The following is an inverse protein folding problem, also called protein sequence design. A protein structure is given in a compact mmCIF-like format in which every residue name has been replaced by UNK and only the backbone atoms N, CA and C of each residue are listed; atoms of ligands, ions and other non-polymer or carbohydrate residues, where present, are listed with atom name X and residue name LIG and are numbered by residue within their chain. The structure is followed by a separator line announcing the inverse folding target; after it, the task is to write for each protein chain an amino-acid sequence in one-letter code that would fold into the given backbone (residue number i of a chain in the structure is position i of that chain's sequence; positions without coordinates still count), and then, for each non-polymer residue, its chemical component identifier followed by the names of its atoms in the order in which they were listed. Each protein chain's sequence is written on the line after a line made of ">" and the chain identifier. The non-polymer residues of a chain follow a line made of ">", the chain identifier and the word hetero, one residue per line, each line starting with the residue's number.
data_IF_311062128935
#
_entry.id   IF_311062128935
#
_cell.length_a   1.000
_cell.length_b   1.000
_cell.length_c   1.000
_cell.angle_alpha   90.00
_cell.angle_beta   90.00
_cell.angle_gamma   90.00
#
_symmetry.space_group_name_H-M   'P 1'
#
loop_
_entity.id
_entity.type
_entity.pdbx_description
1 polymer ?
#
# COMPACT_ATOMS: atom_id res chain seq x y z
N UNK A 1 7.53 -14.56 -14.74
CA UNK A 1 5.95 -14.45 -14.32
C UNK A 1 6.36 -13.54 -12.68
N UNK A 2 7.43 -14.22 -11.99
CA UNK A 2 7.86 -13.66 -10.82
C UNK A 2 8.27 -11.77 -10.92
N UNK A 3 8.90 -11.39 -11.62
CA UNK A 3 9.02 -10.02 -12.76
C UNK A 3 7.76 -9.19 -12.14
N UNK A 4 6.78 -9.96 -13.12
CA UNK A 4 5.27 -9.05 -13.44
C UNK A 4 4.40 -9.06 -11.91
N UNK A 5 4.39 -10.27 -11.35
CA UNK A 5 3.89 -10.29 -10.02
C UNK A 5 4.69 -8.83 -8.90
N UNK A 6 5.68 -8.83 -8.59
CA UNK A 6 6.97 -8.16 -8.32
C UNK A 6 5.93 -6.79 -8.32
N UNK A 7 6.08 -6.36 -9.76
CA UNK A 7 5.94 -4.95 -10.58
C UNK A 7 4.79 -4.80 -9.92
N UNK A 8 3.72 -5.58 -10.43
CA UNK A 8 1.87 -5.44 -10.10
C UNK A 8 2.34 -4.94 -7.71
N UNK A 9 2.69 -5.44 -7.58
CA UNK A 9 2.62 -5.67 -6.42
C UNK A 9 3.42 -4.17 -5.47
N UNK A 10 3.95 -4.17 -6.43
CA UNK A 10 5.41 -2.42 -6.01
C UNK A 10 4.33 -1.22 -6.58
N UNK A 11 3.59 -1.46 -7.62
CA UNK A 11 2.78 -0.18 -8.17
C UNK A 11 1.18 -0.38 -7.64
N UNK A 12 0.63 -1.58 -7.19
CA UNK A 12 -0.87 -1.36 -6.60
C UNK A 12 -0.59 -1.34 -5.46
N UNK A 13 0.19 -1.01 -4.53
CA UNK A 13 0.39 -0.73 -3.21
C UNK A 13 0.19 0.93 -2.61
N UNK A 14 0.87 2.20 -3.95
CA UNK A 14 0.66 3.29 -3.39
C UNK A 14 -0.64 3.87 -4.44
N UNK A 15 -0.92 3.23 -5.38
CA UNK A 15 -2.17 3.28 -6.14
C UNK A 15 -3.31 3.23 -5.06
N UNK A 16 -3.27 1.88 -4.73
CA UNK A 16 -4.91 1.49 -3.54
C UNK A 16 -4.46 2.51 -2.19
N UNK A 17 -3.70 2.73 -1.79
CA UNK A 17 -3.48 3.79 -1.10
C UNK A 17 -4.00 5.25 -1.38
N UNK A 18 -3.49 5.78 -2.33
CA UNK A 18 -4.22 6.72 -2.73
C UNK A 18 -5.62 6.94 -3.37
N UNK A 19 -6.61 5.32 -3.80
CA UNK A 19 -7.27 5.62 -3.69
C UNK A 19 -8.54 5.21 -2.81
N UNK A 20 -7.80 4.57 -2.05
CA UNK A 20 -8.84 5.03 -0.16
C UNK A 20 -8.70 6.10 0.13
N UNK A 21 -7.73 6.79 -0.39
CA UNK A 21 -7.89 8.49 0.33
C UNK A 21 -8.75 9.60 -0.71
N UNK A 22 -9.19 9.04 -1.95
CA UNK A 22 -10.46 9.45 -3.22
C UNK A 22 -11.56 9.12 -2.38
N UNK A 23 -11.68 7.77 -1.88
CA UNK A 23 -12.81 7.07 -1.28
C UNK A 23 -13.50 7.98 0.16
N UNK A 24 -12.16 8.05 1.07
CA UNK A 24 -12.57 8.69 2.57
C UNK A 24 -12.93 9.78 2.46
N UNK A 25 -11.94 10.93 1.14
CA UNK A 25 -12.28 11.99 1.06
C UNK A 25 -14.14 12.39 1.06
N UNK A 26 -14.09 11.39 -0.11
CA UNK A 26 -15.55 11.47 -1.42
C UNK A 26 -16.62 11.08 -0.33
N UNK A 27 -16.45 10.38 1.06
CA UNK A 27 -17.33 9.85 2.01
C UNK A 27 -17.54 11.09 2.93
N UNK A 28 -16.13 11.81 3.45
CA UNK A 28 -16.41 13.30 4.69
C UNK A 28 -16.94 13.82 3.88
N UNK A 29 -16.57 14.75 2.20
CA UNK A 29 -17.28 15.61 1.45
C UNK A 29 -18.78 15.26 1.48
N UNK A 30 -19.34 14.42 1.34
CA UNK A 30 -20.47 14.07 1.04
C UNK A 30 -21.42 13.98 -0.25
N UNK A 31 -20.31 13.63 -0.81
CA UNK A 31 -21.20 13.80 -2.42
C UNK A 31 -19.81 13.12 -3.15
N UNK A 32 -20.23 12.30 -4.28
CA UNK A 32 -18.80 11.74 -5.71
C UNK A 32 -18.65 12.83 -6.26
N UNK A 33 -20.12 14.26 -6.91
CA UNK A 33 -20.03 14.59 -7.89
C UNK A 33 -19.15 16.20 -7.30
N UNK A 34 -19.66 16.81 -6.72
CA UNK A 34 -18.78 17.86 -6.54
C UNK A 34 -16.76 17.25 -5.99
N UNK A 35 -17.26 16.33 -5.67
CA UNK A 35 -15.63 15.73 -5.33
C UNK A 35 -14.79 15.71 -6.87
N UNK A 36 -15.91 15.32 -7.97
CA UNK A 36 -14.90 14.83 -8.95
C UNK A 36 -13.73 15.76 -9.77
N UNK A 37 -14.30 17.14 -9.50
CA UNK A 37 -12.77 18.13 -9.86
C UNK A 37 -11.94 18.00 -9.15
N UNK A 38 -12.34 18.34 -8.08
CA UNK A 38 -11.56 19.05 -7.14
C UNK A 38 -10.60 17.68 -6.35
N UNK A 39 -11.32 16.57 -6.61
CA UNK A 39 -10.43 14.99 -6.14
C UNK A 39 -9.50 14.48 -7.51
N UNK A 40 -9.90 15.28 -8.54
CA UNK A 40 -9.18 15.02 -9.67
C UNK A 40 -8.00 15.29 -9.51
N UNK A 41 -7.96 16.95 -9.14
CA UNK A 41 -6.73 17.51 -9.46
C UNK A 41 -6.33 17.55 -8.09
N UNK A 42 -6.47 17.14 -6.93
CA UNK A 42 -5.57 16.76 -5.69
C UNK A 42 -5.15 15.58 -6.16
N UNK A 43 -5.50 14.73 -6.90
CA UNK A 43 -4.75 13.14 -7.30
C UNK A 43 -3.23 14.04 -8.00
N UNK A 44 -3.31 14.41 -8.95
CA UNK A 44 -2.40 14.99 -9.83
C UNK A 44 -1.26 15.65 -9.14
N UNK A 45 -2.08 16.51 -8.30
CA UNK A 45 -1.28 17.08 -7.35
C UNK A 45 -0.52 16.30 -5.89
N UNK A 46 -0.78 15.34 -5.67
CA UNK A 46 -0.61 14.62 -4.61
C UNK A 46 0.63 13.35 -5.04
N UNK A 47 0.70 13.06 -6.92
CA UNK A 47 1.48 12.52 -7.67
C UNK A 47 2.53 13.01 -7.82
N UNK A 48 1.91 14.71 -8.21
CA UNK A 48 3.45 15.44 -8.81
C UNK A 48 4.22 15.93 -7.65
N UNK A 49 3.75 16.37 -6.56
CA UNK A 49 4.34 16.34 -5.37
C UNK A 49 4.79 15.92 -4.95
N UNK A 50 4.18 13.97 -4.94
CA UNK A 50 5.04 12.94 -4.10
C UNK A 50 6.19 12.75 -5.18
N UNK A 51 6.14 12.31 -6.13
CA UNK A 51 7.02 12.16 -6.80
C UNK A 51 8.17 13.12 -7.29
N UNK A 52 8.26 14.29 -7.44
CA UNK A 52 9.34 15.74 -6.88
C UNK A 52 10.08 15.69 -6.10
N UNK A 53 9.53 15.18 -4.44
CA UNK A 53 10.04 14.77 -3.29
C UNK A 53 10.54 13.54 -3.22
N UNK A 54 10.17 12.23 -3.61
CA UNK A 54 10.87 11.18 -3.55
C UNK A 54 12.20 11.14 -4.62
N UNK A 55 11.78 11.73 -5.70
CA UNK A 55 13.07 11.88 -7.25
C UNK A 55 13.98 12.44 -5.99
N UNK A 56 13.99 13.92 -5.42
CA UNK A 56 14.49 14.99 -5.00
C UNK A 56 15.43 14.36 -3.58
N UNK A 57 14.47 13.78 -2.73
CA UNK A 57 15.22 12.64 -1.65
C UNK A 57 15.92 11.25 -1.86
N UNK A 58 15.24 10.84 -2.83
CA UNK A 58 16.29 9.55 -3.51
C UNK A 58 17.76 10.03 -4.10
N UNK A 59 17.55 10.93 -4.84
CA UNK A 59 18.67 11.71 -5.06
C UNK A 59 19.85 12.20 -4.56
N UNK A 60 19.14 12.80 -3.45
CA UNK A 60 20.30 13.35 -2.03
C UNK A 60 20.92 12.30 -1.14
N UNK A 61 19.69 11.60 -1.24
CA UNK A 61 20.44 10.42 0.04
C UNK A 61 21.59 10.04 -1.22
N UNK A 62 21.31 9.29 -1.87
CA UNK A 62 22.20 8.71 -3.29
C UNK A 62 23.96 9.81 -3.40
N UNK A 63 23.55 10.82 -3.28
CA UNK A 63 24.95 11.90 -3.57
C UNK A 63 25.36 11.88 -2.16
N UNK A 64 24.48 11.90 -0.83
CA UNK A 64 25.29 11.70 0.12
C UNK A 64 25.84 10.32 0.12
N UNK A 65 25.70 9.65 -0.16
CA UNK A 65 26.49 7.74 0.58
C UNK A 65 27.41 8.02 -0.55
N UNK A 66 27.71 8.23 -1.98
CA UNK A 66 28.50 8.95 -3.24
C UNK A 66 29.78 9.71 -2.72
N UNK A 67 29.93 10.56 -2.18
CA UNK A 67 30.68 11.77 -1.95
C UNK A 67 30.70 11.16 -0.39
N UNK A 68 30.67 9.78 0.58
CA UNK A 68 31.39 9.50 1.25
C UNK A 68 30.63 10.93 2.97
N UNK A 69 30.04 11.38 2.45
CA UNK A 69 29.27 12.21 3.91
C UNK A 69 28.96 11.49 5.27
N UNK A 70 28.04 9.85 4.69
CA UNK A 70 27.59 9.38 5.72
C UNK A 70 28.26 7.75 5.98
N UNK A 71 29.02 7.77 7.23
CA UNK A 71 29.49 6.92 7.36
C UNK A 71 28.96 5.58 7.50
N UNK A 72 29.49 4.64 6.89
CA UNK A 72 28.33 3.00 6.68
C UNK A 72 27.80 2.33 7.80
N UNK A 73 28.47 2.75 9.01
CA UNK A 73 27.58 2.47 9.95
C UNK A 73 26.41 3.65 10.37
N UNK A 74 26.24 4.50 9.83
CA UNK A 74 24.93 4.91 9.80
C UNK A 74 24.01 5.37 8.72
N UNK A 75 24.15 4.68 7.86
CA UNK A 75 23.89 4.04 6.06
C UNK A 75 22.58 4.06 6.87
N UNK A 76 22.21 3.20 7.47
CA UNK A 76 20.33 2.98 7.47
C UNK A 76 19.70 3.29 8.21
N UNK A 77 20.47 4.50 9.65
CA UNK A 77 19.75 5.64 10.44
C UNK A 77 19.29 6.66 9.46
N UNK A 78 20.17 7.31 8.98
CA UNK A 78 20.26 8.19 7.99
C UNK A 78 19.21 8.07 6.67
N UNK A 79 19.28 6.86 6.41
CA UNK A 79 18.26 6.64 5.41
C UNK A 79 16.94 6.75 5.91
N UNK A 80 16.71 5.90 6.80
CA UNK A 80 15.05 6.18 7.34
C UNK A 80 14.94 7.16 7.93
N UNK A 81 15.92 8.35 8.19
CA UNK A 81 15.79 9.78 8.83
C UNK A 81 15.18 10.61 7.73
N UNK A 82 16.27 10.13 6.11
CA UNK A 82 15.64 11.06 5.15
C UNK A 82 14.18 10.47 4.35
N UNK A 83 13.99 9.37 4.43
CA UNK A 83 12.35 8.69 4.27
C UNK A 83 11.73 8.95 4.79
N UNK A 84 11.50 9.23 6.32
CA UNK A 84 10.61 9.68 7.31
C UNK A 84 10.49 11.23 6.57
N UNK A 85 11.67 12.15 6.86
CA UNK A 85 11.95 13.62 6.90
C UNK A 85 11.26 13.83 5.28
N UNK A 86 11.39 13.15 4.19
CA UNK A 86 10.73 13.63 2.88
C UNK A 86 8.86 13.02 3.10
N UNK A 87 8.71 11.78 3.60
CA UNK A 87 7.96 11.46 3.55
C UNK A 87 6.79 12.43 4.32
N UNK A 88 7.16 13.02 5.16
CA UNK A 88 6.59 13.96 6.37
C UNK A 88 6.29 15.66 5.49
N UNK A 89 7.84 15.59 5.14
CA UNK A 89 7.48 16.85 3.87
C UNK A 89 6.18 16.99 3.03
N UNK A 90 6.47 15.95 2.12
CA UNK A 90 5.36 15.84 1.42
C UNK A 90 3.85 15.89 1.64
N UNK A 91 3.76 15.23 2.79
CA UNK A 91 2.62 14.56 3.39
C UNK A 91 1.57 16.41 3.92
N UNK A 92 3.02 17.21 4.34
CA UNK A 92 2.63 18.62 5.23
C UNK A 92 1.98 19.55 3.61
N UNK A 93 2.89 19.72 2.28
CA UNK A 93 2.26 19.99 1.17
C UNK A 93 1.18 19.53 0.88
N UNK A 94 0.88 18.28 0.65
CA UNK A 94 -0.41 17.66 0.22
C UNK A 94 -0.56 15.96 0.76
N UNK A 95 -1.19 16.42 1.85
CA UNK A 95 -1.85 15.14 2.54
C UNK A 95 -2.01 13.56 1.72
N UNK A 96 -1.44 12.98 1.77
CA UNK A 96 -1.21 11.46 0.98
C UNK A 96 -0.60 11.16 -0.11
N UNK A 97 0.83 12.44 -0.03
CA UNK A 97 1.46 12.34 -0.67
C UNK A 97 2.60 11.39 -0.47
N UNK A 98 2.88 11.59 1.01
CA UNK A 98 3.96 10.80 1.40
C UNK A 98 4.43 9.04 1.08
N UNK A 99 3.07 8.70 0.85
CA UNK A 99 2.97 7.28 0.00
C UNK A 99 3.78 7.07 -1.51
N UNK A 100 3.21 8.42 -2.38
CA UNK A 100 4.03 8.16 -3.76
C UNK A 100 5.30 8.58 -3.37
N UNK A 101 5.77 9.41 -2.13
CA UNK A 101 7.17 9.89 -2.26
C UNK A 101 8.20 8.89 -1.90
N UNK A 102 7.44 8.19 -0.98
CA UNK A 102 8.42 6.72 -0.63
C UNK A 102 8.98 5.84 -1.27
N UNK A 103 7.63 5.64 -2.01
CA UNK A 103 7.51 4.48 -3.21
C UNK A 103 8.59 5.03 -4.29
N UNK A 104 8.62 6.44 -4.70
CA UNK A 104 9.13 6.98 -5.63
C UNK A 104 11.23 6.64 -5.15
N UNK A 105 10.70 6.83 -4.40
CA UNK A 105 12.41 7.56 -4.10
C UNK A 105 12.59 5.88 -3.40
N UNK A 106 11.98 5.05 -3.05
CA UNK A 106 12.66 3.24 -3.09
C UNK A 106 13.20 3.26 -4.47
N UNK A 107 11.99 3.44 -5.67
CA UNK A 107 12.40 2.91 -7.18
C UNK A 107 13.68 3.78 -7.29
N UNK A 108 14.13 5.11 -6.82
CA UNK A 108 15.11 5.77 -7.42
C UNK A 108 16.55 4.57 -6.92
N UNK A 109 16.54 4.59 -5.54
CA UNK A 109 17.54 4.09 -4.71
C UNK A 109 17.78 2.65 -5.54
N UNK A 110 16.20 1.62 -5.67
CA UNK A 110 16.74 0.69 -6.27
C UNK A 110 17.32 0.37 -7.86
N UNK A 111 17.00 1.31 -8.53
CA UNK A 111 17.40 1.72 -10.30
C UNK A 111 18.69 2.25 -10.23
N UNK A 112 19.57 3.17 -9.18
CA UNK A 112 20.59 3.82 -8.96
C UNK A 112 22.11 1.86 -9.56
N UNK A 113 22.63 2.43 -10.10
CA UNK A 113 24.05 1.69 -9.75
C UNK A 113 25.27 2.52 -9.34
N UNK A 114 25.32 3.35 -8.22
CA UNK A 114 26.10 4.09 -8.05
C UNK A 114 26.85 3.83 -6.87
N UNK A 115 26.00 3.47 -6.23
CA UNK A 115 26.80 3.74 -4.29
C UNK A 115 25.58 1.77 -3.81
N UNK A 116 26.37 1.18 -3.24
CA UNK A 116 25.59 -0.34 -2.63
C UNK A 116 25.07 -0.02 -1.53
N UNK A 117 23.35 -0.63 -1.98
CA UNK A 117 22.10 -0.54 -0.79
C UNK A 117 21.91 -1.80 -0.28
N UNK A 118 22.60 -2.48 -0.09
CA UNK A 118 22.53 -3.91 -0.17
C UNK A 118 22.01 -4.21 1.92
N UNK A 119 23.06 -3.11 2.24
CA UNK A 119 22.54 -3.19 4.08
C UNK A 119 21.36 -2.58 4.33
N UNK A 120 20.83 -1.33 3.63
CA UNK A 120 19.91 -0.58 3.27
C UNK A 120 18.65 -1.42 3.27
N UNK A 121 18.89 -2.45 2.50
CA UNK A 121 17.75 -3.44 1.78
C UNK A 121 17.41 -4.23 2.94
N UNK A 122 18.66 -5.23 3.34
CA UNK A 122 18.55 -6.15 4.63
C UNK A 122 17.72 -5.58 5.59
N UNK A 123 18.66 -4.14 6.19
CA UNK A 123 18.00 -3.39 6.94
C UNK A 123 15.89 -3.22 6.71
N UNK A 124 15.68 -3.25 5.72
CA UNK A 124 13.95 -2.65 5.40
C UNK A 124 13.42 -3.80 5.55
N UNK A 125 14.50 -5.28 4.77
CA UNK A 125 13.67 -6.92 5.40
C UNK A 125 13.29 -6.98 6.85
N UNK A 126 14.56 -7.06 7.33
CA UNK A 126 14.40 -6.84 8.75
C UNK A 126 13.19 -6.15 9.50
N UNK A 127 12.81 -4.88 9.25
CA UNK A 127 12.09 -3.96 9.75
C UNK A 127 10.24 -4.33 8.95
N UNK A 128 10.55 -4.88 7.54
CA UNK A 128 9.29 -5.12 7.39
C UNK A 128 8.78 -6.44 8.21
N UNK A 129 9.73 -7.48 8.33
CA UNK A 129 9.06 -8.30 8.65
C UNK A 129 8.96 -8.15 10.29
N UNK A 130 9.30 -7.19 11.45
CA UNK A 130 8.90 -6.94 12.71
C UNK A 130 7.47 -6.29 12.80
N UNK A 131 7.48 -5.29 11.66
CA UNK A 131 6.00 -4.50 11.30
C UNK A 131 4.78 -5.39 10.77
N UNK A 132 5.04 -6.27 9.56
CA UNK A 132 4.11 -7.34 9.52
C UNK A 132 3.84 -8.04 10.66
N UNK A 133 4.42 -8.74 11.56
CA UNK A 133 4.29 -9.51 12.70
C UNK A 133 3.50 -8.54 13.40
N UNK A 134 4.38 -7.38 14.53
CA UNK A 134 3.33 -7.05 14.95
C UNK A 134 1.84 -6.29 14.67
N UNK A 135 2.14 -5.96 13.21
CA UNK A 135 0.47 -5.46 12.67
C UNK A 135 -0.30 -6.73 12.78
N UNK A 136 0.37 -8.00 12.70
CA UNK A 136 -0.82 -8.93 12.40
C UNK A 136 -1.22 -9.66 14.18
N UNK A 137 -0.38 -8.65 14.77
CA UNK A 137 -0.71 -9.31 16.17
C UNK A 137 -2.04 -8.00 16.91
N UNK A 138 -1.48 -6.89 16.40
CA UNK A 138 -2.63 -5.90 17.24
C UNK A 138 -3.60 -6.35 16.35
N UNK A 139 -3.91 -6.25 14.76
CA UNK A 139 -5.10 -6.73 14.12
C UNK A 139 -5.72 -7.96 14.62
N UNK A 140 -5.24 -8.58 15.11
CA UNK A 140 -5.48 -10.20 15.41
C UNK A 140 -6.47 -9.40 17.22
N UNK A 141 -5.97 -8.93 17.86
CA UNK A 141 -6.54 -8.31 19.49
C UNK A 141 -7.11 -7.52 19.04
N UNK A 142 -7.46 -6.85 17.56
CA UNK A 142 -8.90 -5.76 17.84
C UNK A 142 -9.94 -6.79 17.35
N UNK A 143 -10.41 -7.68 16.97
CA UNK A 143 -11.10 -8.67 16.72
C UNK A 143 -11.81 -9.26 18.28
N UNK A 144 -13.34 -8.70 18.09
CA UNK A 144 -14.19 -9.21 19.25
C UNK A 144 -14.71 -10.08 19.06
N UNK A 145 -15.31 -11.09 19.91
CA UNK A 145 -15.99 -12.09 19.81
C UNK A 145 -17.47 -11.68 19.35
N UNK A 146 -17.85 -11.05 18.58
CA UNK A 146 -19.28 -10.16 17.95
C UNK A 146 -18.79 -10.19 16.54
N UNK A 147 -17.43 -9.71 16.13
CA UNK A 147 -17.04 -9.48 14.67
C UNK A 147 -16.80 -11.17 14.17
N UNK A 148 -16.68 -12.41 15.34
CA UNK A 148 -16.48 -13.67 14.96
C UNK A 148 -17.87 -13.98 14.05
N UNK A 149 -19.16 -13.78 14.45
CA UNK A 149 -20.13 -14.35 14.28
C UNK A 149 -20.66 -13.45 12.67
N UNK A 150 -19.81 -12.48 12.41
CA UNK A 150 -19.98 -11.88 11.44
C UNK A 150 -18.92 -12.16 10.25
N UNK A 151 -17.80 -12.65 10.55
CA UNK A 151 -16.72 -13.33 9.69
C UNK A 151 -17.29 -14.90 9.01
N UNK A 152 -17.56 -15.42 10.58
CA UNK A 152 -18.37 -16.74 9.58
C UNK A 152 -20.10 -16.54 9.31
N UNK A 153 -20.00 -16.04 8.94
CA UNK A 153 -21.70 -15.24 8.14
C UNK A 153 -21.44 -16.27 6.92
N UNK A 154 -22.04 -16.30 6.47
CA UNK A 154 -22.25 -16.89 4.94
C UNK A 154 -22.39 -15.51 3.91
N UNK A 155 -22.62 -14.28 4.23
CA UNK A 155 -22.23 -13.12 3.36
C UNK A 155 -20.79 -12.77 3.24
N UNK A 156 -19.96 -12.80 4.49
CA UNK A 156 -18.31 -12.83 4.42
C UNK A 156 -18.05 -13.91 3.84
N UNK A 157 -18.11 -14.87 3.89
CA UNK A 157 -17.49 -16.32 3.26
C UNK A 157 -17.92 -16.22 1.25
N UNK A 158 -19.62 -16.00 1.35
CA UNK A 158 -19.51 -15.07 -0.10
C UNK A 158 -18.80 -14.14 -0.55
N UNK A 159 -18.61 -12.95 -0.20
CA UNK A 159 -17.64 -11.68 -0.30
C UNK A 159 -16.32 -12.22 -0.60
N UNK A 160 -15.76 -12.97 0.34
CA UNK A 160 -14.32 -13.67 -0.11
C UNK A 160 -14.56 -14.44 -1.43
N UNK A 161 -15.47 -14.97 -1.77
CA UNK A 161 -15.30 -16.25 -3.03
C UNK A 161 -15.69 -14.86 -4.21
N UNK A 162 -16.45 -14.27 -4.05
CA UNK A 162 -16.47 -13.12 -5.29
C UNK A 162 -15.49 -12.46 -5.40
N UNK A 163 -14.40 -12.14 -4.35
CA UNK A 163 -13.41 -11.42 -4.31
C UNK A 163 -12.42 -12.01 -4.81
N UNK A 164 -11.93 -13.33 -4.84
CA UNK A 164 -11.39 -14.57 -5.41
C UNK A 164 -11.33 -15.04 -6.77
N UNK A 165 -12.80 -15.18 -6.88
CA UNK A 165 -13.60 -16.34 -7.85
C UNK A 165 -13.76 -15.10 -9.25
N UNK A 166 -14.47 -13.82 -8.38
CA UNK A 166 -14.89 -13.00 -9.42
C UNK A 166 -14.13 -11.77 -9.88
N UNK A 167 -13.67 -10.89 -9.04
CA UNK A 167 -13.45 -9.74 -9.01
C UNK A 167 -11.88 -9.63 -9.88
N UNK A 168 -11.16 -10.72 -9.18
CA UNK A 168 -9.66 -10.75 -9.64
C UNK A 168 -9.45 -11.36 -10.78
N UNK A 169 -10.12 -12.43 -11.26
CA UNK A 169 -9.51 -13.17 -12.79
C UNK A 169 -10.07 -11.48 -13.66
N UNK A 170 -11.34 -11.55 -12.98
CA UNK A 170 -11.92 -10.00 -14.01
C UNK A 170 -10.67 -9.35 -14.65
N UNK A 171 -10.16 -8.39 -13.36
CA UNK A 171 -9.31 -7.68 -13.39
C UNK A 171 -8.34 -8.04 -14.30
N UNK A 172 -7.88 -9.22 -14.18
CA UNK A 172 -6.61 -8.93 -14.72
C UNK A 172 -6.76 -10.16 -16.48
N UNK A 173 -8.38 -10.74 -16.52
CA UNK A 173 -8.28 -10.65 -17.36
C UNK A 173 -8.64 -10.04 -18.72
N UNK A 174 -9.32 -8.84 -17.92
CA UNK A 174 -9.70 -7.26 -18.58
C UNK A 174 -7.89 -6.48 -19.06
N UNK A 175 -7.40 -6.65 -18.19
CA UNK A 175 -5.94 -5.52 -18.15
C UNK A 175 -4.73 -6.49 -19.26
N UNK A 176 -5.43 -8.00 -19.21
CA UNK A 176 -4.82 -8.57 -20.06
C UNK A 176 -4.85 -8.90 -21.56
N UNK A 177 -5.84 -8.52 -21.77
CA UNK A 177 -7.00 -8.82 -23.27
C UNK A 177 -6.58 -7.89 -24.43
N UNK A 178 -5.34 -7.36 -24.29
CA UNK A 178 -3.95 -7.18 -25.20
C UNK A 178 -2.71 -7.44 -24.78
N UNK A 179 -2.63 -8.50 -23.92
CA UNK A 179 -0.93 -8.81 -23.46
C UNK A 179 -1.45 -10.38 -24.56
N UNK A 180 0.50 -11.07 -25.21
CA UNK A 180 1.05 -12.15 -25.28
C UNK A 180 0.66 -13.19 -24.20
N UNK A 181 0.24 -12.91 -23.00
CA UNK A 181 0.18 -13.65 -21.98
C UNK A 181 -0.67 -15.34 -22.37
N UNK A 182 -0.28 -16.30 -22.19
CA UNK A 182 -0.67 -17.48 -22.15
C UNK A 182 -2.68 -17.81 -21.39
N UNK A 183 -3.71 -18.49 -21.24
CA UNK A 183 -4.32 -18.81 -21.01
C UNK A 183 -4.16 -19.19 -19.35
N UNK A 184 -2.99 -20.33 -19.63
CA UNK A 184 -2.43 -20.76 -18.17
C UNK A 184 -2.08 -19.64 -17.30
N UNK A 185 -0.96 -18.84 -17.73
CA UNK A 185 -0.61 -17.69 -17.05
C UNK A 185 -1.70 -16.50 -16.48
N UNK A 186 -2.28 -16.16 -17.46
CA UNK A 186 -3.40 -15.41 -16.67
C UNK A 186 -4.27 -15.67 -15.73
N UNK A 187 -4.71 -17.30 -15.69
CA UNK A 187 -5.25 -18.15 -14.29
C UNK A 187 -4.21 -18.12 -13.47
N UNK A 188 -3.14 -18.97 -13.52
CA UNK A 188 -1.93 -18.60 -12.66
C UNK A 188 -1.69 -17.12 -11.89
N UNK A 189 -1.85 -15.53 -12.90
CA UNK A 189 -1.76 -14.56 -12.23
C UNK A 189 -2.84 -14.13 -11.29
N UNK A 190 -4.31 -14.76 -11.48
CA UNK A 190 -5.96 -14.24 -11.36
C UNK A 190 -5.61 -14.89 -9.75
N UNK A 191 -5.31 -16.03 -9.73
CA UNK A 191 -5.34 -17.40 -8.59
C UNK A 191 -4.56 -16.75 -7.65
N UNK A 192 -3.25 -15.58 -8.31
CA UNK A 192 -2.08 -15.55 -7.36
C UNK A 192 -2.15 -14.26 -6.88
N UNK A 193 -3.10 -13.47 -5.64
CA UNK A 193 -3.39 -12.64 -5.34
C UNK A 193 -3.06 -12.19 -3.51
N UNK A 194 -1.94 -12.12 -3.05
CA UNK A 194 -1.57 -11.88 -2.00
C UNK A 194 -1.95 -10.43 -1.80
N UNK A 195 -3.04 -10.16 -0.82
CA UNK A 195 -3.51 -8.65 -0.92
C UNK A 195 -2.23 -8.49 0.53
N UNK A 196 -2.35 -6.83 0.04
CA UNK A 196 -0.74 -6.07 1.12
C UNK A 196 -1.55 -5.75 2.41
N UNK A 197 -0.19 -5.92 2.95
CA UNK A 197 0.08 -5.37 4.08
C UNK A 197 -0.88 -3.55 4.07
N UNK A 198 -0.43 -2.77 2.91
CA UNK A 198 -0.78 -1.53 3.10
C UNK A 198 -2.26 -1.75 2.73
N UNK A 199 -3.18 -2.63 2.83
CA UNK A 199 -4.62 -2.46 2.88
C UNK A 199 -5.16 -2.85 3.97
N UNK A 200 -4.34 -3.12 4.88
CA UNK A 200 -4.56 -3.29 6.26
C UNK A 200 -4.29 -1.78 6.97
N UNK A 201 -3.20 -1.36 6.53
CA UNK A 201 -2.45 -0.26 7.76
C UNK A 201 -3.44 1.14 6.84
N UNK A 202 -3.97 1.11 5.90
CA UNK A 202 -4.71 2.14 4.88
C UNK A 202 -6.15 2.13 6.06
N UNK A 203 -6.63 0.46 5.60
CA UNK A 203 -8.14 0.51 6.23
C UNK A 203 -8.20 0.47 7.98
N UNK A 204 -7.16 0.37 8.06
CA UNK A 204 -6.92 0.65 10.21
C UNK A 204 -6.62 2.40 10.12
N UNK A 205 -5.67 2.90 9.27
CA UNK A 205 -5.91 4.07 9.43
C UNK A 205 -6.81 5.20 9.12
N UNK A 206 -7.72 4.81 8.05
CA UNK A 206 -9.21 5.74 7.39
C UNK A 206 -10.40 5.26 8.83
N UNK A 207 -10.50 4.06 8.89
CA UNK A 207 -11.37 3.23 9.39
C UNK A 207 -11.40 3.96 10.99
N UNK A 208 -10.55 4.03 11.42
CA UNK A 208 -10.11 4.88 12.54
C UNK A 208 -10.72 6.40 12.30
N UNK A 209 -10.39 7.20 11.50
CA UNK A 209 -10.41 8.33 11.24
C UNK A 209 -12.37 8.52 10.83
N UNK A 210 -12.64 7.97 10.17
CA UNK A 210 -13.78 7.82 9.70
C UNK A 210 -14.83 7.68 11.27
N UNK A 211 -14.66 6.32 11.89
CA UNK A 211 -15.47 6.41 13.22
C UNK A 211 -14.73 7.85 14.31
N UNK A 212 -13.91 8.63 14.41
CA UNK A 212 -13.66 9.70 14.76
C UNK A 212 -14.82 10.79 14.21
N UNK A 213 -14.80 10.92 12.88
CA UNK A 213 -15.75 11.87 12.02
C UNK A 213 -17.14 10.94 12.54
N UNK A 214 -17.58 10.73 13.07
CA UNK A 214 -18.93 10.16 13.61
C UNK A 214 -19.86 8.72 13.03
N UNK A 215 -19.26 8.18 11.81
CA UNK A 215 -19.30 7.09 11.32
C UNK A 215 -19.21 5.69 11.83
N UNK A 216 -19.14 5.29 12.59
CA UNK A 216 -19.39 3.91 13.35
C UNK A 216 -19.08 2.64 12.88
N UNK A 217 -20.22 2.90 11.96
CA UNK A 217 -19.78 1.39 10.86
C UNK A 217 -18.85 1.30 9.92
N UNK A 218 -18.31 2.45 9.84
CA UNK A 218 -16.63 2.26 9.26
C UNK A 218 -16.00 1.42 10.37
N UNK A 219 -15.77 0.93 11.64
CA UNK A 219 -15.42 -0.37 12.33
C UNK A 219 -14.94 -1.59 11.40
N UNK A 220 -16.25 -1.67 10.69
CA UNK A 220 -16.25 -3.33 10.07
C UNK A 220 -15.09 -2.73 9.05
N UNK A 221 -14.47 -2.06 8.70
CA UNK A 221 -13.99 -2.24 7.38
C UNK A 221 -12.61 -2.60 7.53
N UNK A 222 -12.19 -2.56 9.25
CA UNK A 222 -10.88 -2.95 10.08
C UNK A 222 -11.69 -4.66 10.07
N UNK A 223 -12.31 -4.64 10.19
CA UNK A 223 -12.44 -6.84 10.63
C UNK A 223 -12.94 -7.29 9.43
N UNK A 224 -13.61 -6.19 8.59
CA UNK A 224 -13.79 -7.07 6.83
C UNK A 224 -11.97 -7.26 6.18
N UNK A 225 -11.53 -6.39 7.03
CA UNK A 225 -9.91 -5.95 5.97
C UNK A 225 -8.73 -7.11 6.17
N UNK A 226 -9.29 -7.24 7.86
CA UNK A 226 -8.34 -8.32 8.64
C UNK A 226 -8.90 -9.41 7.75
N UNK A 227 -9.98 -10.00 7.93
CA UNK A 227 -10.91 -11.35 7.21
C UNK A 227 -10.21 -11.92 5.54
N UNK A 228 -10.12 -10.78 5.15
CA UNK A 228 -9.52 -10.69 3.30
C UNK A 228 -7.76 -10.96 3.81
N UNK A 229 -7.16 -10.23 4.31
CA UNK A 229 -6.04 -10.54 4.48
C UNK A 229 -5.64 -12.04 5.05
N UNK A 230 -6.57 -12.67 6.40
CA UNK A 230 -6.09 -13.52 6.99
C UNK A 230 -6.94 -14.94 5.98
N UNK A 231 -7.68 -14.57 4.97
CA UNK A 231 -8.21 -15.80 4.13
C UNK A 231 -7.33 -16.06 3.17
N UNK A 232 -6.74 -14.40 2.68
CA UNK A 232 -5.33 -14.60 1.38
C UNK A 232 -4.00 -15.28 2.06
N UNK A 233 -3.75 -15.76 3.16
CA UNK A 233 -2.24 -16.26 3.91
C UNK A 233 -2.95 -17.80 4.09
N UNK A 234 -4.02 -17.76 4.69
CA UNK A 234 -3.96 -19.18 4.53
C UNK A 234 -5.08 -20.08 2.96
N UNK A 235 -5.03 -19.46 2.21
CA UNK A 235 -5.56 -20.07 1.22
C UNK A 235 -3.99 -19.84 -0.19
N UNK A 236 -3.26 -18.87 0.32
CA UNK A 236 -1.84 -18.99 -0.53
C UNK A 236 -0.79 -18.67 0.43
N UNK A 237 -0.34 -18.83 1.15
CA UNK A 237 0.31 -18.46 2.17
C UNK A 237 1.00 -20.27 2.65
#
# INVERSE_FOLDING_TARGET
>A
MGSIMKWEGIVIDPIGAMLAVLVFQAVVAGGVIEATEKVGLSVLKTVIVGGAVGVAGGRALIILMKRYWIPDYLRNSVTLMILIAAFTFSDYIQKESGFVTVTIMGIVLANQKEVSIKHIMEFKETLSVLFISSLFIILSSRLTFSDLHFVISIKSALFLLVLFVVARPLCVFLSTRGSGLQLKEKIFLSWMAPRGIVAASVASVFGLKLVQDGFTEAEHLVSITFLVITATVLVYG
#
